data_IF_075550796963
#
_entry.id   IF_075550796963
#
_cell.length_a   1.000
_cell.length_b   1.000
_cell.length_c   1.000
_cell.angle_alpha   90.00
_cell.angle_beta   90.00
_cell.angle_gamma   90.00
#
_symmetry.space_group_name_H-M   'P 1'
#
loop_
_entity.id
_entity.type
_entity.pdbx_description
1 polymer ?
#
# COMPACT_ATOMS: atom_id res chain seq x y z
N UNK A 1 -10.49 -19.42 -3.45
CA UNK A 1 -10.98 -18.29 -2.51
C UNK A 1 -9.20 -17.82 -2.20
N UNK A 2 -9.01 -16.61 -3.08
CA UNK A 2 -7.44 -15.86 -2.78
C UNK A 2 -7.21 -16.20 -1.43
N UNK A 3 -6.15 -16.40 -0.84
CA UNK A 3 -5.69 -16.48 0.25
C UNK A 3 -5.55 -15.16 1.00
N UNK A 4 -6.17 -15.37 1.81
CA UNK A 4 -5.91 -13.49 2.60
C UNK A 4 -4.57 -13.49 2.76
N UNK A 5 -3.61 -12.49 2.73
CA UNK A 5 -2.36 -11.98 3.10
C UNK A 5 -2.31 -11.14 4.17
N UNK A 6 -3.96 -11.28 4.72
CA UNK A 6 -3.59 -10.56 6.37
C UNK A 6 -3.30 -11.40 7.26
N UNK A 7 -2.06 -10.49 8.31
CA UNK A 7 -1.36 -11.40 8.84
C UNK A 7 -0.36 -11.95 8.52
N UNK A 8 0.28 -12.08 7.07
CA UNK A 8 1.49 -12.58 6.81
C UNK A 8 2.01 -11.38 6.93
N UNK A 9 3.26 -11.83 7.58
CA UNK A 9 4.57 -11.02 7.83
C UNK A 9 5.25 -11.00 6.70
N UNK A 10 5.62 -9.42 6.43
CA UNK A 10 6.87 -9.11 4.98
C UNK A 10 7.58 -8.16 5.54
N UNK A 11 8.69 -7.92 5.06
CA UNK A 11 9.38 -6.70 4.49
C UNK A 11 8.69 -5.46 4.65
N UNK A 12 7.76 -5.47 4.14
CA UNK A 12 7.10 -3.88 3.82
C UNK A 12 6.30 -3.56 5.44
N UNK A 13 6.23 -4.72 6.15
CA UNK A 13 5.72 -4.83 7.54
C UNK A 13 6.40 -4.45 8.55
N UNK A 14 8.24 -4.78 8.45
CA UNK A 14 9.48 -4.30 9.02
C UNK A 14 9.57 -2.72 9.24
N UNK A 15 9.37 -2.28 7.49
CA UNK A 15 9.57 -1.05 7.22
C UNK A 15 8.59 0.17 7.87
N UNK A 16 7.25 -0.62 8.10
CA UNK A 16 6.13 0.03 8.70
C UNK A 16 6.50 0.05 10.28
N UNK A 17 6.84 -0.60 11.05
CA UNK A 17 6.94 -0.81 12.11
C UNK A 17 8.40 0.00 12.55
N UNK A 18 9.41 0.01 11.33
CA UNK A 18 10.71 0.57 12.07
C UNK A 18 10.56 2.13 11.97
N UNK A 19 9.39 2.88 10.58
CA UNK A 19 9.03 4.14 10.51
C UNK A 19 7.98 4.76 11.56
N UNK A 20 7.48 3.66 11.94
CA UNK A 20 6.43 4.28 13.24
C UNK A 20 7.51 4.40 14.55
N UNK A 21 8.44 3.91 14.66
CA UNK A 21 8.97 3.60 15.80
C UNK A 21 9.58 4.88 16.18
N UNK A 22 10.58 4.97 14.76
CA UNK A 22 11.54 6.39 14.70
C UNK A 22 10.48 7.88 14.62
N UNK A 23 9.53 8.09 14.09
CA UNK A 23 8.68 8.81 14.49
C UNK A 23 8.04 8.48 15.87
N UNK A 24 7.50 7.87 16.56
CA UNK A 24 7.42 7.83 17.72
C UNK A 24 8.18 8.04 18.57
N UNK A 25 9.37 8.00 18.82
CA UNK A 25 10.95 8.21 19.18
C UNK A 25 11.30 9.68 18.80
N UNK A 26 10.76 9.97 17.73
CA UNK A 26 11.24 11.40 17.51
C UNK A 26 9.69 12.51 18.31
N UNK A 27 8.47 11.98 18.63
CA UNK A 27 7.42 12.53 19.22
C UNK A 27 7.89 12.64 20.56
N UNK A 28 8.30 11.30 21.28
CA UNK A 28 8.72 11.62 22.55
C UNK A 28 9.85 12.08 23.23
N UNK A 29 10.84 12.12 22.17
CA UNK A 29 12.14 13.09 22.65
C UNK A 29 12.02 14.67 22.30
N UNK A 30 11.08 15.05 21.51
CA UNK A 30 10.54 16.38 21.37
C UNK A 30 11.86 17.42 20.56
N UNK A 31 12.53 18.70 20.50
CA UNK A 31 12.83 19.09 19.97
C UNK A 31 13.10 19.78 18.37
N UNK A 32 14.08 19.33 17.52
CA UNK A 32 14.36 19.77 16.35
C UNK A 32 13.92 18.48 15.49
N UNK A 33 13.06 19.33 14.44
CA UNK A 33 12.36 17.77 13.36
C UNK A 33 13.15 17.87 12.65
N UNK A 34 13.98 18.59 12.05
CA UNK A 34 14.55 18.96 10.91
C UNK A 34 15.41 17.52 11.07
N UNK A 35 15.69 16.72 12.06
CA UNK A 35 16.17 15.35 11.76
C UNK A 35 15.58 14.44 11.54
N UNK A 36 14.34 14.27 10.83
CA UNK A 36 13.57 13.52 9.79
C UNK A 36 14.37 13.20 8.59
N UNK A 37 14.96 14.32 8.31
CA UNK A 37 16.22 14.37 6.78
C UNK A 37 17.31 12.49 7.22
N UNK A 38 17.48 12.61 8.37
CA UNK A 38 18.67 11.67 8.70
C UNK A 38 17.72 10.46 8.75
N UNK A 39 16.56 10.04 9.16
CA UNK A 39 16.12 8.63 9.30
C UNK A 39 16.02 8.09 8.26
N UNK A 40 15.63 7.97 7.22
CA UNK A 40 15.67 7.63 5.69
C UNK A 40 17.38 6.46 5.79
N UNK A 41 18.67 7.11 6.36
CA UNK A 41 19.94 6.71 6.08
C UNK A 41 20.11 5.83 7.24
N UNK A 42 19.58 5.95 8.93
CA UNK A 42 19.43 5.28 9.65
C UNK A 42 18.41 4.08 9.48
N UNK A 43 17.03 4.31 8.70
CA UNK A 43 15.82 2.83 8.29
C UNK A 43 16.97 2.21 7.32
N UNK A 44 17.14 2.52 6.18
CA UNK A 44 18.11 2.21 5.42
C UNK A 44 19.73 2.37 5.04
N UNK A 45 20.34 1.55 5.76
CA UNK A 45 22.09 1.89 5.95
C UNK A 45 22.83 1.45 4.80
N UNK A 46 24.06 1.95 4.84
CA UNK A 46 24.72 0.66 4.03
C UNK A 46 24.62 1.77 2.32
N UNK A 47 24.98 0.84 1.28
CA UNK A 47 25.61 1.57 -0.13
C UNK A 47 24.25 0.94 -1.15
N UNK A 48 24.53 -0.01 -0.71
CA UNK A 48 23.82 -1.41 -1.44
C UNK A 48 21.87 -1.51 -1.23
N UNK A 49 21.38 -1.23 -2.40
CA UNK A 49 19.63 -1.47 -2.75
C UNK A 49 19.33 -2.94 -2.53
N UNK A 50 18.66 -2.95 -1.14
CA UNK A 50 18.49 -4.40 -0.75
C UNK A 50 16.82 -4.77 -1.78
N UNK A 51 16.12 -3.83 -1.88
CA UNK A 51 14.61 -3.82 -2.55
C UNK A 51 14.35 -3.26 -3.80
N UNK A 52 15.36 -2.26 -3.96
CA UNK A 52 14.61 -1.30 -5.18
C UNK A 52 16.20 -1.15 -6.04
N UNK A 53 15.95 -0.70 -7.21
CA UNK A 53 16.75 -0.51 -8.11
C UNK A 53 18.14 0.13 -7.88
N UNK A 54 17.86 1.50 -6.77
CA UNK A 54 18.84 2.15 -5.71
C UNK A 54 18.50 2.30 -5.22
N UNK A 55 19.40 2.30 -3.68
CA UNK A 55 19.36 2.84 -2.58
C UNK A 55 18.56 4.27 -2.42
N UNK A 56 19.31 5.18 -3.40
CA UNK A 56 18.65 6.52 -2.87
C UNK A 56 17.00 6.29 -3.58
N UNK A 57 16.26 5.54 -4.00
CA UNK A 57 14.97 5.59 -4.12
C UNK A 57 14.33 4.67 -3.34
N UNK A 58 15.20 3.58 -2.16
CA UNK A 58 14.75 2.97 -0.96
C UNK A 58 14.40 4.08 -0.06
N UNK A 59 15.57 4.85 0.27
CA UNK A 59 15.81 6.15 1.05
C UNK A 59 14.04 7.21 0.74
N UNK A 60 14.21 7.59 -0.19
CA UNK A 60 12.88 7.94 -1.08
C UNK A 60 11.73 7.80 -0.49
N UNK A 61 11.37 6.65 -0.81
CA UNK A 61 10.27 5.64 -0.08
C UNK A 61 10.12 5.51 1.28
N UNK A 62 11.11 5.48 1.79
CA UNK A 62 11.19 5.64 3.29
C UNK A 62 10.78 6.90 3.69
N UNK A 63 11.60 8.22 3.28
CA UNK A 63 11.09 9.36 3.56
C UNK A 63 9.80 9.47 3.45
N UNK A 64 8.76 9.53 2.28
CA UNK A 64 7.58 9.62 2.36
C UNK A 64 6.68 8.84 3.29
N UNK A 65 7.24 7.31 3.69
CA UNK A 65 6.28 6.72 4.72
C UNK A 65 6.82 7.75 6.04
N UNK A 66 7.91 8.14 6.42
CA UNK A 66 8.29 9.11 7.39
C UNK A 66 7.21 10.21 7.70
N UNK A 67 6.87 11.20 6.59
CA UNK A 67 5.99 12.63 6.34
C UNK A 67 4.42 11.66 6.35
N UNK A 68 4.10 10.74 6.43
CA UNK A 68 2.74 10.07 6.52
C UNK A 68 2.83 9.94 8.18
N UNK A 69 3.40 9.02 8.45
CA UNK A 69 3.72 8.22 9.55
C UNK A 69 3.10 9.32 10.78
N UNK A 70 3.79 10.98 10.35
CA UNK A 70 3.66 12.00 11.48
C UNK A 70 2.40 13.37 11.16
N UNK A 71 1.62 12.15 9.54
CA UNK A 71 0.50 12.87 9.57
C UNK A 71 0.54 13.86 8.09
N UNK A 72 1.53 14.23 7.56
CA UNK A 72 2.20 14.74 6.59
C UNK A 72 1.18 14.25 4.91
N UNK A 73 1.41 15.19 4.09
CA UNK A 73 0.81 14.54 2.63
C UNK A 73 2.69 14.25 2.33
N UNK A 74 2.89 13.63 1.45
CA UNK A 74 3.50 13.55 0.32
C UNK A 74 3.88 14.42 -0.10
N UNK A 75 5.52 14.60 -0.29
CA UNK A 75 5.86 16.01 -1.19
C UNK A 75 5.35 15.98 -2.91
N UNK A 76 5.55 16.76 -3.22
CA UNK A 76 5.27 17.32 -4.65
C UNK A 76 6.37 16.71 -5.80
N UNK A 77 5.73 15.98 -6.78
CA UNK A 77 6.97 15.15 -7.26
C UNK A 77 7.38 16.43 -8.44
N UNK A 78 6.84 17.52 -8.63
CA UNK A 78 7.19 18.73 -9.92
C UNK A 78 8.11 20.32 -8.91
N UNK A 79 7.69 19.60 -7.21
CA UNK A 79 8.78 20.41 -6.80
C UNK A 79 9.80 20.23 -5.97
N UNK A 80 10.78 21.26 -5.25
CA UNK A 80 11.92 20.20 -4.28
C UNK A 80 11.20 21.11 -3.12
N UNK A 81 11.10 19.95 -2.29
CA UNK A 81 10.73 20.16 -0.66
C UNK A 81 11.83 19.01 -0.26
N UNK A 82 12.28 20.08 1.11
CA UNK A 82 13.07 18.99 2.72
C UNK A 82 11.66 18.18 2.91
N UNK A 83 12.36 16.93 3.05
CA UNK A 83 11.64 16.26 4.11
C UNK A 83 10.44 16.55 5.52
N UNK A 84 11.55 17.39 5.94
CA UNK A 84 11.20 17.94 7.34
C UNK A 84 10.11 19.42 7.26
N UNK A 85 9.62 19.33 5.82
CA UNK A 85 8.74 20.88 5.42
C UNK A 85 7.04 20.27 5.93
N UNK A 86 7.06 20.95 6.67
CA UNK A 86 5.37 20.95 7.81
C UNK A 86 5.59 20.13 9.16
N UNK A 87 6.78 19.63 9.25
CA UNK A 87 7.13 18.83 10.40
C UNK A 87 6.99 20.13 12.06
N UNK A 88 7.14 21.07 11.71
CA UNK A 88 6.56 21.72 13.24
C UNK A 88 5.75 21.96 13.55
N UNK A 89 5.04 22.49 12.11
CA UNK A 89 3.28 22.66 12.21
C UNK A 89 2.83 21.40 12.36
N UNK A 90 3.04 20.05 12.02
CA UNK A 90 2.70 18.54 12.25
C UNK A 90 2.80 18.39 14.07
N UNK A 91 3.89 18.85 14.44
CA UNK A 91 4.14 18.47 15.93
C UNK A 91 2.88 19.10 16.55
N UNK A 92 1.93 20.34 16.41
CA UNK A 92 0.57 21.10 17.15
C UNK A 92 0.32 19.75 17.56
N UNK A 93 -0.73 19.83 19.11
CA UNK A 93 -1.73 18.66 19.06
C UNK A 93 -2.97 19.24 18.55
N UNK A 94 -3.32 20.32 18.35
CA UNK A 94 -4.13 20.69 17.48
C UNK A 94 -4.52 20.28 15.81
N UNK A 95 -3.81 20.00 15.62
CA UNK A 95 -3.07 20.38 14.89
C UNK A 95 -4.74 18.27 13.93
N UNK A 96 -5.66 18.47 13.49
CA UNK A 96 -6.16 17.74 13.15
C UNK A 96 -6.15 16.79 11.99
N UNK A 97 -6.56 15.75 11.87
CA UNK A 97 -6.92 15.11 10.77
C UNK A 97 -7.29 15.26 9.59
N UNK A 98 -6.25 15.23 8.63
CA UNK A 98 -6.30 16.09 7.24
C UNK A 98 -6.60 14.58 6.29
N UNK A 99 -7.32 14.54 5.61
CA UNK A 99 -7.46 13.70 4.14
C UNK A 99 -6.58 13.89 3.52
N UNK A 100 -6.47 12.62 2.64
CA UNK A 100 -7.00 11.58 2.35
C UNK A 100 -6.01 10.67 3.20
N UNK A 101 -6.47 10.01 3.96
CA UNK A 101 -6.03 8.68 4.42
C UNK A 101 -5.03 7.51 3.98
N UNK A 102 -5.54 7.34 3.04
CA UNK A 102 -4.83 6.21 2.31
C UNK A 102 -3.99 7.35 1.01
N UNK A 103 -2.80 7.15 0.92
CA UNK A 103 -1.73 7.68 0.01
C UNK A 103 -0.81 6.38 -1.19
N UNK A 104 -0.47 6.91 -2.23
CA UNK A 104 0.03 6.30 -3.58
C UNK A 104 1.44 7.17 -2.83
N UNK A 105 2.56 6.78 -2.43
CA UNK A 105 3.35 6.85 -2.94
C UNK A 105 4.26 6.51 -4.46
N UNK A 106 3.76 7.93 -5.27
CA UNK A 106 4.02 7.37 -6.53
C UNK A 106 5.30 6.73 -7.51
N UNK A 107 6.23 7.05 -6.92
CA UNK A 107 7.44 6.69 -7.36
C UNK A 107 7.90 4.72 -6.74
N UNK A 108 7.15 5.22 -5.68
CA UNK A 108 7.48 3.16 -5.49
C UNK A 108 6.14 2.27 -5.60
N UNK A 109 5.71 2.88 -7.28
CA UNK A 109 4.20 2.26 -7.75
C UNK A 109 4.95 1.42 -8.77
N UNK A 110 4.96 0.79 -9.04
CA UNK A 110 5.74 -0.61 -9.96
C UNK A 110 4.48 -0.57 -11.44
N UNK A 111 3.62 0.50 -11.59
CA UNK A 111 2.59 0.59 -12.76
C UNK A 111 1.73 -1.04 -13.11
N UNK A 112 1.69 -1.77 -12.16
CA UNK A 112 0.92 -3.04 -12.50
C UNK A 112 -0.14 -2.89 -13.67
N UNK A 113 -0.23 -3.80 -14.12
CA UNK A 113 -1.09 -4.22 -15.41
C UNK A 113 -2.15 -3.82 -15.10
N UNK A 114 -3.42 -3.08 -15.83
CA UNK A 114 -4.52 -3.01 -15.52
C UNK A 114 -5.45 -4.65 -16.02
N UNK A 115 -6.53 -5.09 -15.32
CA UNK A 115 -7.09 -6.40 -15.11
C UNK A 115 -7.18 -6.79 -16.63
N UNK A 116 -6.50 -8.19 -17.18
CA UNK A 116 -6.75 -8.58 -18.69
C UNK A 116 -6.25 -10.16 -18.75
N UNK A 117 -6.52 -10.38 -19.85
CA UNK A 117 -5.84 -12.06 -20.51
C UNK A 117 -5.04 -12.25 -21.25
N UNK A 118 -4.08 -13.30 -21.27
CA UNK A 118 -3.16 -13.35 -21.92
C UNK A 118 -2.37 -14.83 -22.49
N UNK A 119 -2.48 -14.96 -23.38
CA UNK A 119 -2.44 -16.13 -24.01
C UNK A 119 -0.44 -16.17 -23.73
N UNK A 120 -0.21 -17.50 -22.80
CA UNK A 120 1.21 -17.27 -23.02
C UNK A 120 2.02 -18.60 -23.66
N UNK A 121 3.31 -18.69 -23.63
CA UNK A 121 3.80 -19.74 -24.61
C UNK A 121 3.36 -21.46 -24.45
N UNK A 122 2.72 -21.63 -23.28
CA UNK A 122 1.79 -22.94 -22.84
C UNK A 122 0.82 -23.43 -23.80
N UNK A 123 0.44 -22.32 -24.62
CA UNK A 123 -0.56 -22.17 -25.93
C UNK A 123 0.15 -23.28 -27.10
N UNK A 124 -0.72 -24.93 -27.24
CA UNK A 124 -0.49 -25.62 -28.27
C UNK A 124 -1.08 -25.33 -29.23
N UNK A 125 -2.43 -24.28 -29.39
CA UNK A 125 -2.63 -24.24 -30.73
C UNK A 125 -3.85 -25.46 -31.13
N UNK A 126 -4.31 -26.12 -30.10
CA UNK A 126 -4.86 -27.26 -30.26
C UNK A 126 -6.30 -27.16 -31.22
N UNK A 127 -6.57 -28.71 -31.75
CA UNK A 127 -7.68 -28.53 -32.58
C UNK A 127 -9.10 -27.95 -32.28
N UNK A 128 -9.14 -28.03 -31.35
CA UNK A 128 -10.49 -27.95 -30.41
C UNK A 128 -10.81 -26.77 -30.24
N UNK A 129 -10.04 -25.87 -30.21
CA UNK A 129 -10.49 -24.37 -29.89
C UNK A 129 -11.07 -23.73 -29.25
N UNK A 130 -11.00 -24.78 -27.73
CA UNK A 130 -11.94 -24.23 -26.07
C UNK A 130 -12.09 -22.94 -26.27
N UNK A 131 -10.73 -22.51 -26.13
CA UNK A 131 -10.87 -21.01 -25.48
C UNK A 131 -11.46 -19.87 -26.74
N UNK A 132 -11.27 -20.26 -28.01
CA UNK A 132 -12.05 -19.59 -28.79
C UNK A 132 -13.69 -19.63 -28.94
N UNK A 133 -13.94 -21.12 -28.64
CA UNK A 133 -15.40 -21.85 -28.87
C UNK A 133 -16.05 -21.03 -27.59
N UNK A 134 -15.48 -20.93 -26.15
CA UNK A 134 -15.86 -20.57 -25.21
C UNK A 134 -16.19 -18.84 -25.39
N UNK A 135 -15.62 -18.31 -25.87
CA UNK A 135 -15.54 -16.41 -25.92
C UNK A 135 -17.07 -16.14 -26.57
N UNK A 136 -17.65 -15.43 -25.57
CA UNK A 136 -19.16 -14.99 -25.86
C UNK A 136 -19.12 -13.70 -26.98
N UNK A 137 -17.76 -12.93 -26.97
CA UNK A 137 -17.00 -11.40 -27.81
C UNK A 137 -16.37 -12.17 -29.53
N UNK A 138 -16.48 -13.21 -29.50
CA UNK A 138 -15.19 -13.75 -30.83
C UNK A 138 -13.89 -13.25 -30.56
N UNK A 139 -13.42 -12.44 -29.47
CA UNK A 139 -12.02 -12.00 -28.72
C UNK A 139 -11.22 -12.70 -29.16
N UNK A 140 -11.23 -14.27 -29.80
CA UNK A 140 -10.06 -14.86 -29.73
C UNK A 140 -9.74 -15.24 -30.74
N UNK A 141 -8.53 -14.90 -31.50
CA UNK A 141 -7.84 -15.51 -32.88
C UNK A 141 -6.98 -16.29 -33.23
N UNK A 142 -6.42 -16.63 -33.74
CA UNK A 142 -4.89 -17.71 -34.18
C UNK A 142 -4.46 -16.95 -35.18
N UNK A 143 -2.99 -17.15 -34.82
CA UNK A 143 -1.96 -16.38 -35.71
C UNK A 143 -0.91 -17.33 -35.16
N UNK A 144 -0.12 -17.61 -36.56
CA UNK A 144 1.13 -18.41 -35.97
C UNK A 144 1.55 -19.11 -35.06
N UNK A 145 0.19 -19.88 -34.90
CA UNK A 145 0.15 -21.70 -34.14
C UNK A 145 -0.17 -20.64 -33.15
N UNK A 146 -0.64 -20.14 -32.65
CA UNK A 146 -0.85 -19.34 -31.52
C UNK A 146 -2.35 -18.69 -31.46
N UNK A 147 -3.11 -18.78 -30.19
CA UNK A 147 -4.08 -18.04 -29.45
C UNK A 147 -3.59 -16.50 -29.35
N UNK A 148 -4.50 -15.76 -29.80
CA UNK A 148 -4.73 -14.38 -29.06
C UNK A 148 -5.24 -13.73 -28.88
N UNK A 149 -5.55 -12.71 -28.20
CA UNK A 149 -6.33 -11.75 -27.18
C UNK A 149 -6.72 -10.50 -27.84
N UNK A 150 -7.72 -10.36 -28.84
CA UNK A 150 -8.15 -8.86 -28.76
C UNK A 150 -8.92 -8.09 -27.49
N UNK A 151 -7.89 -7.44 -26.77
CA UNK A 151 -8.18 -6.56 -25.64
C UNK A 151 -9.17 -5.93 -26.08
N UNK A 152 -9.65 -5.38 -26.99
CA UNK A 152 -10.62 -4.06 -27.08
C UNK A 152 -12.09 -4.90 -27.46
N UNK A 153 -11.68 -6.21 -27.79
CA UNK A 153 -13.38 -6.78 -27.94
C UNK A 153 -13.23 -7.44 -26.69
N UNK A 154 -12.10 -7.68 -25.36
CA UNK A 154 -12.42 -8.61 -24.81
C UNK A 154 -13.12 -7.86 -23.09
N UNK A 155 -13.99 -8.70 -22.37
CA UNK A 155 -14.64 -8.15 -21.77
C UNK A 155 -14.51 -8.53 -20.37
N UNK A 156 -13.43 -9.23 -20.53
CA UNK A 156 -12.82 -9.90 -18.96
C UNK A 156 -13.16 -11.01 -18.29
N UNK A 157 -14.26 -12.32 -19.25
CA UNK A 157 -15.08 -12.90 -18.44
C UNK A 157 -14.25 -14.23 -17.90
N UNK A 158 -13.49 -14.60 -18.34
CA UNK A 158 -12.43 -15.53 -18.00
C UNK A 158 -12.95 -16.89 -18.57
N UNK A 159 -14.17 -17.04 -19.11
CA UNK A 159 -14.41 -18.29 -19.98
C UNK A 159 -13.18 -18.96 -20.67
N UNK A 160 -12.52 -18.16 -21.58
CA UNK A 160 -11.16 -18.58 -22.61
C UNK A 160 -10.29 -19.23 -20.94
N UNK A 161 -10.30 -18.89 -20.41
CA UNK A 161 -8.93 -19.47 -19.09
C UNK A 161 -9.54 -20.49 -18.90
N UNK A 162 -10.85 -20.99 -18.15
CA UNK A 162 -11.78 -21.58 -17.78
C UNK A 162 -11.36 -22.72 -18.44
N UNK A 163 -11.51 -22.60 -20.04
CA UNK A 163 -12.23 -23.79 -20.94
C UNK A 163 -10.50 -24.22 -21.62
N UNK A 164 -9.54 -23.62 -21.35
CA UNK A 164 -8.29 -24.06 -21.71
C UNK A 164 -7.41 -25.21 -21.26
N UNK A 165 -7.53 -26.31 -21.83
CA UNK A 165 -6.84 -27.37 -21.50
C UNK A 165 -5.45 -27.53 -20.96
N UNK A 166 -4.69 -26.39 -21.34
CA UNK A 166 -3.51 -26.59 -21.22
C UNK A 166 -3.29 -25.21 -20.23
N UNK A 167 -3.84 -24.46 -19.59
CA UNK A 167 -4.01 -23.48 -18.66
C UNK A 167 -2.84 -22.27 -18.97
N UNK A 168 -2.88 -22.34 -21.06
CA UNK A 168 -1.75 -21.58 -21.23
C UNK A 168 -2.44 -19.67 -21.35
N UNK A 169 -4.11 -19.90 -21.04
CA UNK A 169 -4.42 -18.45 -20.57
C UNK A 169 -4.48 -18.18 -18.59
N UNK A 170 -3.63 -17.20 -18.75
CA UNK A 170 -3.39 -16.48 -17.83
C UNK A 170 -4.27 -14.78 -17.07
N UNK A 171 -4.36 -14.91 -16.03
CA UNK A 171 -5.12 -13.32 -16.06
C UNK A 171 -4.16 -12.58 -15.25
N UNK A 172 -3.65 -11.17 -15.44
CA UNK A 172 -3.08 -10.58 -15.08
C UNK A 172 -3.92 -9.84 -14.26
N UNK A 173 -3.79 -8.88 -12.77
CA UNK A 173 -4.35 -8.12 -12.37
C UNK A 173 -3.54 -7.26 -11.46
N UNK A 174 -4.31 -5.90 -10.72
CA UNK A 174 -3.37 -4.62 -10.44
C UNK A 174 -4.03 -5.18 -9.43
N UNK A 175 -3.00 -5.91 -8.34
CA UNK A 175 -3.48 -6.59 -6.24
C UNK A 175 -4.24 -5.28 -5.73
N UNK A 176 -3.62 -3.73 -6.31
CA UNK A 176 -4.82 -2.95 -5.13
C UNK A 176 -5.73 -2.65 -5.83
N UNK A 177 -6.24 -2.67 -7.16
CA UNK A 177 -7.81 -2.10 -7.44
C UNK A 177 -8.64 -3.14 -7.97
N UNK A 178 -7.74 -4.69 -7.70
CA UNK A 178 -8.66 -6.22 -7.54
C UNK A 178 -9.27 -5.95 -5.75
N UNK A 179 -8.59 -5.56 -4.65
CA UNK A 179 -8.60 -5.42 -3.99
C UNK A 179 -9.34 -4.09 -3.02
N UNK A 180 -9.80 -3.50 -4.13
CA UNK A 180 -11.09 -2.23 -4.32
C UNK A 180 -12.38 -2.66 -3.90
N UNK A 181 -12.62 -3.03 -3.20
CA UNK A 181 -14.84 -3.23 -3.15
C UNK A 181 -15.46 -1.94 -4.12
N UNK A 182 -15.07 -0.59 -3.73
CA UNK A 182 -15.54 0.48 -3.76
C UNK A 182 -15.25 1.01 -5.72
N UNK A 183 -14.27 0.22 -6.25
CA UNK A 183 -13.69 0.74 -7.73
C UNK A 183 -12.75 2.20 -7.64
N UNK A 184 -12.29 2.20 -6.61
CA UNK A 184 -11.77 3.83 -6.11
C UNK A 184 -10.40 3.58 -6.91
N UNK A 185 -9.21 2.64 -7.11
CA UNK A 185 -8.09 2.72 -8.26
C UNK A 185 -8.26 2.62 -9.67
N UNK A 186 -7.52 2.99 -10.02
CA UNK A 186 -7.50 3.38 -11.70
C UNK A 186 -6.23 3.27 -12.20
N UNK A 187 -5.65 3.44 -13.37
CA UNK A 187 -4.17 3.70 -13.69
C UNK A 187 -4.07 5.66 -14.10
N UNK A 188 -3.45 6.22 -13.68
CA UNK A 188 -2.83 7.55 -14.14
C UNK A 188 -2.86 7.47 -15.87
N UNK A 189 -1.75 8.20 -16.15
CA UNK A 189 -1.41 8.93 -17.34
C UNK A 189 0.11 8.06 -17.99
N UNK A 190 0.34 7.64 -16.51
CA UNK A 190 1.98 7.15 -16.43
C UNK A 190 1.18 5.18 -16.00
N UNK A 191 0.11 5.00 -15.98
CA UNK A 191 0.03 3.63 -15.84
C UNK A 191 0.36 3.53 -14.10
N UNK A 192 0.17 3.98 -13.64
CA UNK A 192 0.40 3.96 -12.11
C UNK A 192 -0.56 4.10 -11.24
N UNK A 193 -1.09 3.30 -10.59
CA UNK A 193 -2.26 3.57 -10.11
C UNK A 193 -2.54 5.06 -8.95
N UNK A 194 -3.31 5.30 -9.04
CA UNK A 194 -4.48 6.49 -8.42
C UNK A 194 -5.22 6.44 -7.89
N UNK A 195 -5.85 7.09 -6.51
CA UNK A 195 -7.14 7.17 -6.07
C UNK A 195 -8.22 8.19 -6.63
N UNK A 196 -9.05 7.47 -6.94
CA UNK A 196 -10.25 8.71 -6.59
C UNK A 196 -10.89 8.57 -5.04
N UNK A 197 -10.54 9.82 -4.96
CA UNK A 197 -10.93 9.93 -2.84
C UNK A 197 -12.43 10.65 -2.82
N UNK A 198 -13.07 10.32 -3.86
CA UNK A 198 -14.76 10.49 -3.92
C UNK A 198 -15.02 9.46 -3.62
N UNK A 199 -14.84 8.00 -4.11
CA UNK A 199 -15.11 7.01 -3.70
C UNK A 199 -14.13 5.97 -2.66
N UNK A 200 -13.38 6.34 -2.37
CA UNK A 200 -12.54 5.86 -1.00
C UNK A 200 -12.79 6.32 -0.11
N UNK A 201 -12.99 5.05 0.62
CA UNK A 201 -13.82 4.85 2.10
C UNK A 201 -12.80 4.65 3.11
N UNK A 202 -11.27 4.86 2.73
CA UNK A 202 -10.15 4.90 3.49
C UNK A 202 -10.09 3.34 3.99
N UNK A 203 -10.50 2.40 3.38
CA UNK A 203 -10.69 0.76 4.17
C UNK A 203 -9.01 0.34 4.27
N UNK A 204 -8.07 0.54 3.38
CA UNK A 204 -6.66 -0.07 3.69
C UNK A 204 -6.92 -1.16 2.53
N UNK A 205 -7.88 -1.60 2.20
CA UNK A 205 -7.32 -3.38 1.64
C UNK A 205 -6.08 -2.77 0.34
N UNK A 206 -6.36 -1.62 -0.41
CA UNK A 206 -5.55 -1.53 -1.09
C UNK A 206 -4.06 -1.64 -0.69
N UNK A 207 -3.83 -0.84 0.73
CA UNK A 207 -2.87 -0.81 1.71
C UNK A 207 -1.89 -2.61 1.05
N UNK A 208 -2.78 -3.21 2.26
CA UNK A 208 -2.47 -4.76 2.26
C UNK A 208 -2.16 -5.34 1.25
N UNK A 209 -2.65 -5.28 0.09
CA UNK A 209 -2.95 -6.59 -1.03
C UNK A 209 -1.88 -5.19 -2.22
N UNK A 210 -0.92 -4.55 -2.18
CA UNK A 210 0.03 -4.47 -2.73
C UNK A 210 1.38 -4.49 -2.26
N UNK A 211 2.11 -5.65 -3.46
CA UNK A 211 2.69 -6.22 -2.55
C UNK A 211 4.50 -5.13 -2.84
N UNK A 212 4.18 -3.99 -3.26
CA UNK A 212 5.51 -3.09 -3.92
C UNK A 212 5.35 -1.99 -2.68
N UNK A 213 4.17 -2.37 -1.09
CA UNK A 213 4.63 -1.31 -0.27
C UNK A 213 3.97 0.14 -0.78
N UNK A 214 3.68 1.01 -2.35
CA UNK A 214 3.35 1.73 -2.38
C UNK A 214 2.05 2.30 -2.35
N UNK A 215 1.30 2.02 -1.10
CA UNK A 215 0.52 2.26 -0.84
C UNK A 215 0.82 2.75 1.13
N UNK A 216 0.44 3.65 1.53
CA UNK A 216 0.80 4.06 2.91
C UNK A 216 0.02 4.87 3.21
N UNK A 217 -0.46 4.71 4.63
CA UNK A 217 -1.73 5.42 5.19
C UNK A 217 -0.91 6.62 6.67
N UNK A 218 -1.83 7.54 6.17
CA UNK A 218 -1.55 8.65 6.69
C UNK A 218 -2.21 8.12 8.55
N UNK A 219 -0.79 8.77 9.46
CA UNK A 219 -1.41 8.47 10.77
C UNK A 219 -1.24 9.82 11.45
N UNK A 220 -1.93 9.68 12.73
CA UNK A 220 -0.97 10.77 13.87
C UNK A 220 -0.79 10.45 15.04
N UNK A 221 -0.14 8.97 14.97
CA UNK A 221 0.59 8.31 16.11
C UNK A 221 1.46 10.12 16.70
N UNK A 222 2.06 10.76 15.51
CA UNK A 222 2.93 11.62 16.17
C UNK A 222 2.28 13.20 16.94
N UNK A 223 1.03 13.31 16.30
CA UNK A 223 0.15 14.65 17.07
C UNK A 223 -0.18 14.00 18.77
N UNK A 224 -0.78 12.53 18.61
CA UNK A 224 -1.01 11.82 19.87
C UNK A 224 0.31 11.59 20.91
N UNK A 225 1.40 11.69 20.40
CA UNK A 225 2.00 11.60 21.70
C UNK A 225 2.75 12.94 22.30
N UNK A 226 2.48 13.92 21.01
CA UNK A 226 3.15 15.40 21.32
C UNK A 226 1.71 16.24 22.54
N UNK A 227 0.13 15.17 21.81
CA UNK A 227 -0.30 15.43 22.97
C UNK A 227 -0.34 15.13 24.66
N UNK A 228 0.23 13.78 24.67
CA UNK A 228 0.56 13.19 25.69
C UNK A 228 1.92 14.08 26.52
N UNK A 229 2.97 14.24 25.99
CA UNK A 229 4.00 14.76 26.34
C UNK A 229 3.74 16.91 26.98
N UNK A 230 2.88 16.77 26.16
CA UNK A 230 2.36 18.83 26.34
C UNK A 230 1.28 18.57 27.79
N UNK A 231 0.99 17.41 28.45
CA UNK A 231 0.18 17.33 29.41
C UNK A 231 -0.97 17.56 28.96
N UNK A 232 -1.70 16.99 27.96
CA UNK A 232 -3.10 17.02 27.37
C UNK A 232 -3.62 16.03 28.06
N UNK A 233 -5.08 15.96 28.17
CA UNK A 233 -5.91 14.75 28.41
C UNK A 233 -6.03 13.92 27.04
N UNK A 234 -5.33 12.70 27.16
CA UNK A 234 -5.92 12.02 25.97
C UNK A 234 -6.28 10.39 26.21
N UNK A 235 -7.62 9.90 25.59
CA UNK A 235 -8.32 9.20 25.55
C UNK A 235 -8.29 8.13 24.56
N UNK A 236 -8.18 6.94 24.90
CA UNK A 236 -7.99 6.06 23.80
C UNK A 236 -9.77 5.40 23.64
N UNK A 237 -9.86 5.12 22.95
CA UNK A 237 -11.32 4.74 22.43
C UNK A 237 -10.77 3.23 21.18
N UNK A 238 -11.13 1.91 22.32
CA UNK A 238 -10.32 0.69 21.70
C UNK A 238 -11.53 0.02 21.12
N UNK A 239 -11.57 -0.22 19.87
CA UNK A 239 -12.51 -1.30 18.77
C UNK A 239 -11.81 -2.47 19.48
N UNK A 240 -13.34 -3.35 19.36
CA UNK A 240 -12.86 -5.12 20.04
C UNK A 240 -12.92 -5.74 19.35
N UNK A 241 -12.33 -5.34 17.84
CA UNK A 241 -11.30 -5.78 16.74
C UNK A 241 -9.93 -5.84 17.48
N UNK A 242 -9.64 -5.62 18.42
CA UNK A 242 -8.06 -5.33 18.62
C UNK A 242 -8.32 -7.04 19.24
N UNK A 243 -8.71 -7.76 19.53
CA UNK A 243 -8.86 -9.20 20.68
C UNK A 243 -7.89 -9.91 19.24
N UNK A 244 -6.75 -10.70 20.19
CA UNK A 244 -6.11 -11.78 19.37
C UNK A 244 -5.38 -10.86 18.07
N UNK A 245 -4.86 -9.59 18.23
CA UNK A 245 -4.20 -9.02 17.08
C UNK A 245 -2.51 -8.53 17.99
N UNK A 246 -2.94 -9.27 19.17
CA UNK A 246 -1.35 -9.14 20.44
C UNK A 246 -1.32 -10.42 20.70
N UNK A 247 -1.61 -11.34 20.31
CA UNK A 247 -1.39 -12.36 20.61
C UNK A 247 -2.62 -13.34 21.90
N UNK A 248 -2.36 -14.50 21.83
CA UNK A 248 -3.72 -14.83 23.14
C UNK A 248 -3.72 -14.24 24.28
N UNK A 249 -2.45 -14.21 24.63
CA UNK A 249 -2.08 -14.01 26.36
C UNK A 249 -2.17 -12.26 26.30
N UNK A 250 -2.78 -11.08 25.35
CA UNK A 250 -3.14 -9.68 25.73
C UNK A 250 -4.83 -9.57 25.96
N UNK A 251 -4.87 -9.95 27.28
CA UNK A 251 -6.51 -9.43 27.67
C UNK A 251 -6.87 -8.13 27.17
N UNK A 252 -7.86 -7.44 27.72
CA UNK A 252 -8.37 -6.45 27.88
C UNK A 252 -7.77 -5.29 28.76
N UNK A 253 -7.91 -5.63 30.12
CA UNK A 253 -6.77 -5.63 31.36
C UNK A 253 -5.45 -4.98 30.82
N UNK A 254 -4.98 -6.24 30.25
CA UNK A 254 -3.55 -6.06 30.01
C UNK A 254 -3.37 -4.09 28.91
N UNK A 255 -4.22 -4.87 28.53
CA UNK A 255 -4.34 -3.44 26.95
C UNK A 255 -4.25 -2.13 27.71
N UNK A 256 -5.23 -2.24 28.43
CA UNK A 256 -5.32 -0.84 29.21
C UNK A 256 -4.14 -0.52 30.07
N UNK A 257 -3.59 -1.37 31.12
CA UNK A 257 -2.74 -1.00 31.61
C UNK A 257 -1.55 -0.91 30.63
N UNK A 258 -1.33 -0.95 29.23
CA UNK A 258 -0.53 -0.66 28.32
C UNK A 258 -0.42 1.02 28.05
N UNK A 259 -2.08 0.94 27.68
CA UNK A 259 -2.44 2.26 27.40
C UNK A 259 -2.29 3.39 28.42
N UNK A 260 -2.65 3.40 29.79
CA UNK A 260 -1.87 4.15 31.11
C UNK A 260 -0.77 4.22 31.24
N UNK A 261 0.08 3.24 30.89
CA UNK A 261 1.78 3.33 30.78
C UNK A 261 2.03 4.16 29.74
N UNK A 262 1.39 4.33 28.69
CA UNK A 262 2.05 5.59 27.81
C UNK A 262 1.77 7.01 27.88
N UNK A 263 0.76 6.78 28.48
CA UNK A 263 0.13 8.29 28.98
C UNK A 263 -1.30 8.62 28.66
N UNK A 264 -2.54 7.62 28.32
CA UNK A 264 -3.52 7.99 28.35
C UNK A 264 -4.64 7.87 29.30
#
# INVERSE_FOLDING_TARGET
>A
VPLSIRGIYSTITDIRRQVFTEVARMGYEGGDYSRIEDLPYKIVPGEVAEHRSSIFLERAIVGERLRLAMGLSPRPLDQHAPLAAGAEESARPEKYYEPPLINIIKYACHACPDTHYQVTNACQSCLAHHCSNSCPKGAISFRYGRAEIDQSKCIKCGKCKAACSYQAIIRFERPCQEACGMDAIHSDENGKADINYDKCVSCGQCLVNCPFGAIADKSQIFQVIRAIQTGERVYAAVAPAFVGQFGPKVTPGKLRAAMKALGF
#
